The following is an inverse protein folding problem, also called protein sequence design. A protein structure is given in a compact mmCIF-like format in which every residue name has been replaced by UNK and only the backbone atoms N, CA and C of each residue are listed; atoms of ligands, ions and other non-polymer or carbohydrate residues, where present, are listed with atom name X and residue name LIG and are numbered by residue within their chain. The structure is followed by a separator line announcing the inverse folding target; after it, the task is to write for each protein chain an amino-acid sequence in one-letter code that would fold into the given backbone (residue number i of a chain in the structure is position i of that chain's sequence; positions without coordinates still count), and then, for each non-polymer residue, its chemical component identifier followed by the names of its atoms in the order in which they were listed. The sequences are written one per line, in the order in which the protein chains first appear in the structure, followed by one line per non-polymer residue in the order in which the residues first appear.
data_IF_844022671911
#
_entry.id   IF_844022671911
#
_cell.length_a   1.000
_cell.length_b   1.000
_cell.length_c   1.000
_cell.angle_alpha   90.00
_cell.angle_beta   90.00
_cell.angle_gamma   90.00
#
_symmetry.space_group_name_H-M   'P 1'
#
loop_
_entity.id
_entity.type
_entity.pdbx_description
1 polymer ?
#
# COMPACT_ATOMS: atom_id res chain seq x y z
N UNK A 1 -27.37 -2.26 -9.51
CA UNK A 1 -27.33 -3.47 -9.25
C UNK A 1 -25.75 -3.08 -8.64
N UNK A 2 -25.84 -3.85 -7.34
CA UNK A 2 -24.63 -4.20 -6.76
C UNK A 2 -24.09 -5.67 -7.29
N UNK A 3 -22.92 -5.89 -7.31
CA UNK A 3 -21.83 -6.53 -7.91
C UNK A 3 -21.16 -7.43 -6.88
N UNK A 4 -21.44 -8.76 -6.49
CA UNK A 4 -20.47 -9.45 -5.76
C UNK A 4 -19.76 -9.07 -5.58
N UNK A 5 -18.60 -9.29 -4.40
CA UNK A 5 -17.90 -8.87 -4.20
C UNK A 5 -16.44 -9.79 -4.93
N UNK A 6 -17.05 -11.12 -4.88
CA UNK A 6 -15.86 -12.05 -6.09
C UNK A 6 -15.50 -11.31 -7.49
N UNK A 7 -16.67 -10.58 -7.75
CA UNK A 7 -17.13 -10.30 -9.49
C UNK A 7 -15.76 -8.93 -8.86
N UNK A 8 -15.90 -8.07 -8.27
CA UNK A 8 -15.56 -6.97 -8.09
C UNK A 8 -13.92 -6.88 -8.16
N UNK A 9 -13.36 -8.24 -7.38
CA UNK A 9 -12.10 -8.63 -7.20
C UNK A 9 -11.38 -8.97 -8.43
N UNK A 10 -12.46 -9.76 -9.10
CA UNK A 10 -11.85 -10.00 -10.59
C UNK A 10 -11.41 -9.01 -11.40
N UNK A 11 -12.32 -7.89 -11.11
CA UNK A 11 -12.14 -6.60 -12.14
C UNK A 11 -10.93 -5.95 -11.97
N UNK A 12 -10.82 -5.79 -10.38
CA UNK A 12 -9.61 -5.21 -10.01
C UNK A 12 -8.34 -6.01 -9.27
N UNK A 13 -8.06 -6.89 -10.08
CA UNK A 13 -6.94 -8.35 -9.86
C UNK A 13 -5.84 -7.59 -9.66
N UNK A 14 -5.59 -6.49 -10.00
CA UNK A 14 -4.13 -5.61 -9.51
C UNK A 14 -4.20 -5.17 -8.76
N UNK A 15 -4.88 -4.47 -7.90
CA UNK A 15 -4.84 -4.24 -6.20
C UNK A 15 -4.76 -5.47 -5.07
N UNK A 16 -4.00 -4.74 -4.42
CA UNK A 16 -3.53 -5.34 -2.97
C UNK A 16 -4.46 -4.93 -2.27
N UNK A 17 -4.97 -6.40 -1.95
CA UNK A 17 -5.93 -6.71 -0.75
C UNK A 17 -6.22 -5.73 0.66
N UNK A 18 -4.89 -5.77 1.00
CA UNK A 18 -4.94 -5.53 2.36
C UNK A 18 -4.83 -3.29 2.49
N UNK A 19 -4.89 -2.86 1.16
CA UNK A 19 -5.12 -1.56 0.85
C UNK A 19 -6.27 -1.14 0.43
N UNK A 20 -6.77 -2.19 -0.57
CA UNK A 20 -8.01 -1.99 -1.31
C UNK A 20 -9.47 -3.05 -0.75
N UNK A 21 -9.92 -2.44 -0.06
CA UNK A 21 -11.19 -3.19 0.52
C UNK A 21 -12.13 -3.50 -0.46
N UNK A 22 -12.83 -4.79 -0.53
CA UNK A 22 -14.26 -4.83 -1.13
C UNK A 22 -15.04 -3.74 -1.53
N UNK A 23 -15.17 -2.83 -0.34
CA UNK A 23 -16.12 -2.06 -0.14
C UNK A 23 -15.34 -0.67 -1.19
N UNK A 24 -14.31 -0.41 -1.20
CA UNK A 24 -13.41 0.67 -1.81
C UNK A 24 -13.61 0.33 -2.94
N UNK A 25 -13.17 -0.68 -3.65
CA UNK A 25 -13.49 -1.47 -4.87
C UNK A 25 -14.72 -1.28 -5.55
N UNK A 26 -15.77 -1.73 -4.73
CA UNK A 26 -17.32 -1.31 -5.26
C UNK A 26 -17.82 0.04 -5.41
N UNK A 27 -17.15 1.30 -4.66
CA UNK A 27 -17.36 2.58 -4.29
C UNK A 27 -16.61 3.20 -5.97
N UNK A 28 -15.52 2.80 -5.99
CA UNK A 28 -15.24 3.44 -7.47
C UNK A 28 -15.76 2.95 -8.87
N UNK A 29 -17.14 1.87 -8.53
CA UNK A 29 -18.04 1.87 -9.22
C UNK A 29 -19.30 2.61 -9.40
N UNK A 30 -19.67 2.46 -7.88
CA UNK A 30 -20.69 3.14 -7.45
C UNK A 30 -20.60 4.68 -6.99
N UNK A 31 -19.45 5.11 -6.64
CA UNK A 31 -19.34 6.45 -6.60
C UNK A 31 -19.15 6.20 -5.09
N UNK A 32 -18.73 7.13 -4.02
CA UNK A 32 -18.60 7.06 -2.84
C UNK A 32 -19.65 8.30 -2.24
N UNK A 33 -20.43 7.46 -1.54
CA UNK A 33 -21.73 8.36 -0.58
C UNK A 33 -20.57 9.61 -0.07
N UNK A 34 -20.96 11.05 -0.10
CA UNK A 34 -20.56 12.34 0.42
C UNK A 34 -19.20 12.28 -0.50
N UNK A 35 -18.80 11.79 -1.68
CA UNK A 35 -17.76 12.12 -2.58
C UNK A 35 -16.16 12.19 -2.25
N UNK A 36 -16.20 12.13 -0.69
CA UNK A 36 -14.92 12.58 -0.33
C UNK A 36 -14.21 11.27 0.43
N UNK A 37 -12.71 10.45 -0.23
CA UNK A 37 -12.35 9.58 -0.15
C UNK A 37 -11.11 9.67 1.28
N UNK A 38 -11.12 9.26 2.35
CA UNK A 38 -10.59 9.59 3.35
C UNK A 38 -9.63 8.54 3.95
N UNK A 39 -9.77 7.32 3.53
CA UNK A 39 -9.19 6.02 4.14
C UNK A 39 -7.87 5.22 3.43
N UNK A 40 -7.88 5.14 2.44
CA UNK A 40 -7.16 4.80 1.51
C UNK A 40 -6.18 4.96 1.60
N UNK A 41 -5.20 6.23 1.76
CA UNK A 41 -3.92 6.35 2.36
C UNK A 41 -3.38 5.88 3.29
N UNK A 42 -4.70 6.13 4.32
CA UNK A 42 -4.05 5.63 5.56
C UNK A 42 -3.81 4.17 5.78
N UNK A 43 -4.36 3.43 4.42
CA UNK A 43 -3.95 2.02 4.53
C UNK A 43 -2.34 2.00 4.11
N UNK A 44 -2.40 2.42 3.16
CA UNK A 44 -0.61 2.31 2.29
C UNK A 44 0.77 2.89 3.41
N UNK A 45 0.17 3.31 4.66
CA UNK A 45 1.44 3.66 5.23
C UNK A 45 0.63 2.81 6.64
N UNK A 46 0.59 2.17 6.28
CA UNK A 46 -0.16 0.71 7.78
C UNK A 46 1.29 -0.20 7.94
N UNK A 47 1.50 -0.14 8.96
CA UNK A 47 3.07 -1.01 9.38
C UNK A 47 3.12 -2.17 8.99
N UNK A 48 1.82 -3.02 9.26
CA UNK A 48 1.66 -4.38 8.44
C UNK A 48 2.05 -4.33 7.23
N UNK A 49 1.09 -3.72 6.22
CA UNK A 49 0.91 -3.44 5.09
C UNK A 49 2.83 -3.33 4.25
N UNK A 50 3.52 -2.00 4.89
CA UNK A 50 4.66 -1.47 4.50
C UNK A 50 5.80 -3.02 4.59
N UNK A 51 5.76 -3.46 5.81
CA UNK A 51 6.03 -4.90 6.32
C UNK A 51 6.08 -5.82 5.29
N UNK A 52 4.89 -6.13 4.95
CA UNK A 52 4.80 -7.16 3.83
C UNK A 52 4.78 -6.82 2.30
N UNK A 53 4.77 -5.46 1.92
CA UNK A 53 5.02 -4.92 0.70
C UNK A 53 6.79 -5.35 0.45
N UNK A 54 7.68 -4.78 1.58
CA UNK A 54 9.21 -4.87 1.67
C UNK A 54 9.89 -6.18 1.14
N UNK A 55 8.71 -7.43 1.99
CA UNK A 55 9.53 -8.34 2.07
C UNK A 55 9.25 -9.26 0.63
N UNK A 56 7.75 -8.86 0.46
CA UNK A 56 6.97 -9.79 -0.76
C UNK A 56 7.24 -9.47 -2.23
N UNK A 57 7.72 -7.83 -2.23
CA UNK A 57 7.88 -7.08 -3.70
C UNK A 57 9.10 -6.99 -3.77
N UNK A 58 9.85 -5.95 -2.28
CA UNK A 58 11.07 -5.07 -2.80
C UNK A 58 12.42 -6.37 -2.53
N UNK A 59 11.66 -7.06 -1.40
CA UNK A 59 13.22 -7.97 -1.19
C UNK A 59 13.15 -8.91 -1.95
N UNK A 60 12.18 -10.08 -2.32
CA UNK A 60 11.97 -11.02 -3.40
C UNK A 60 12.47 -10.50 -5.00
N UNK A 61 12.19 -9.06 -5.04
CA UNK A 61 12.41 -8.88 -6.58
C UNK A 61 14.06 -8.55 -6.78
N UNK A 62 14.62 -8.71 -6.02
CA UNK A 62 16.58 -8.76 -5.77
C UNK A 62 17.16 -7.78 -7.06
N UNK A 63 16.24 -6.18 -6.70
CA UNK A 63 16.94 -5.25 -7.56
C UNK A 63 18.17 -5.04 -7.36
N UNK A 64 18.94 -3.96 -8.30
CA UNK A 64 19.79 -3.23 -8.06
C UNK A 64 19.38 -2.10 -7.33
N UNK A 65 20.76 -1.49 -6.05
CA UNK A 65 20.29 -0.44 -5.69
C UNK A 65 20.42 0.66 -6.45
N UNK A 66 19.59 1.88 -5.88
CA UNK A 66 19.23 3.39 -6.83
C UNK A 66 20.12 4.15 -6.36
N UNK A 67 20.05 5.11 -6.75
CA UNK A 67 21.00 6.33 -6.63
C UNK A 67 21.40 6.38 -5.02
N UNK A 68 20.85 6.42 -4.42
CA UNK A 68 21.65 5.79 -2.87
C UNK A 68 22.37 4.73 -2.25
N UNK A 69 22.74 4.22 -3.51
CA UNK A 69 23.13 2.97 -3.30
C UNK A 69 23.22 2.16 -2.23
N UNK A 70 22.12 2.33 -1.62
CA UNK A 70 21.54 1.42 -0.32
C UNK A 70 21.00 -0.29 -1.27
N UNK A 71 21.41 -1.61 -1.06
CA UNK A 71 21.02 -2.75 -1.40
C UNK A 71 19.85 -2.92 -0.27
N UNK A 72 19.29 -3.87 -1.09
CA UNK A 72 17.86 -4.94 -0.24
C UNK A 72 18.68 -5.34 0.64
N UNK A 73 19.41 -6.03 1.13
CA UNK A 73 19.92 -6.44 2.43
C UNK A 73 20.73 -5.47 2.92
N UNK A 74 21.03 -4.56 2.86
CA UNK A 74 21.02 -3.26 3.89
C UNK A 74 19.96 -2.81 4.14
N UNK A 75 18.94 -2.58 3.34
CA UNK A 75 17.45 -2.16 3.85
C UNK A 75 16.98 -3.16 4.98
N UNK A 76 17.02 -4.34 4.42
CA UNK A 76 16.79 -5.61 5.35
C UNK A 76 17.15 -5.36 6.96
N UNK A 77 18.98 -4.97 6.88
CA UNK A 77 19.13 -4.96 8.41
C UNK A 77 19.18 -4.20 9.13
N UNK A 78 18.57 -2.88 8.90
CA UNK A 78 17.89 -2.13 9.21
C UNK A 78 16.27 -2.29 9.12
N UNK A 79 15.65 -3.01 8.78
CA UNK A 79 13.71 -2.83 8.02
C UNK A 79 13.06 -1.71 9.41
N UNK A 80 12.99 -2.10 10.25
CA UNK A 80 11.97 -1.43 11.06
C UNK A 80 12.36 -0.22 11.43
N UNK A 81 13.81 -0.17 11.59
CA UNK A 81 14.43 2.07 11.62
C UNK A 81 13.66 2.28 9.96
N UNK A 82 13.79 1.79 9.10
CA UNK A 82 13.87 2.03 7.67
C UNK A 82 11.98 2.27 7.37
N UNK A 83 11.38 1.46 8.10
CA UNK A 83 9.91 1.49 7.72
C UNK A 83 9.26 2.12 8.59
N UNK A 84 9.54 2.44 9.95
CA UNK A 84 9.21 3.49 10.97
C UNK A 84 9.92 5.01 10.03
N UNK A 85 10.58 5.58 9.98
CA UNK A 85 11.47 6.41 9.12
C UNK A 85 9.80 6.52 7.87
N UNK A 86 9.93 5.73 6.86
CA UNK A 86 9.48 5.71 5.71
C UNK A 86 7.89 6.07 6.59
N UNK A 87 7.16 5.38 6.89
CA UNK A 87 5.61 5.49 7.79
C UNK A 87 5.72 7.29 8.44
N UNK A 88 6.24 7.83 9.25
CA UNK A 88 6.62 8.85 9.52
C UNK A 88 6.74 10.47 8.42
N UNK A 89 7.56 9.81 7.20
CA UNK A 89 7.70 10.65 6.08
C UNK A 89 6.58 10.93 5.31
N UNK A 90 6.01 10.02 4.78
CA UNK A 90 4.57 9.42 4.51
C UNK A 90 3.13 9.99 5.16
N UNK A 91 3.44 9.83 6.49
CA UNK A 91 2.18 10.41 7.37
C UNK A 91 2.51 11.83 7.76
N UNK A 92 3.99 12.47 7.65
CA UNK A 92 4.06 14.36 7.83
C UNK A 92 3.63 14.88 6.55
N UNK A 93 3.88 14.03 5.01
CA UNK A 93 3.11 14.79 3.59
C UNK A 93 1.54 15.06 3.75
N UNK A 94 0.97 13.91 5.31
CA UNK A 94 -0.45 13.94 4.71
C UNK A 94 -0.92 15.23 4.87
N UNK A 95 -0.07 16.46 6.12
CA UNK A 95 -0.79 17.06 6.97
C UNK A 95 -0.97 19.26 5.69
N UNK A 96 -0.86 18.85 4.31
CA UNK A 96 -0.47 19.48 3.37
C UNK A 96 -1.68 19.30 2.18
#
# INVERSE_FOLDING_TARGET
MTKQGGEIRSRWGWTEAPVWTNRMLAALENGVKGGNWFSLIDKVYLEANLIQSTHNKVVQNQGAAGVDHVTVEEFERHATTNQKRLRKELTFRRQF
#
